data_IF_145010237284
#
_entry.id   IF_145010237284
#
_cell.length_a   1.000
_cell.length_b   1.000
_cell.length_c   1.000
_cell.angle_alpha   90.00
_cell.angle_beta   90.00
_cell.angle_gamma   90.00
#
_symmetry.space_group_name_H-M   'P 1'
#
loop_
_entity.id
_entity.type
_entity.pdbx_description
1 polymer ?
#
# COMPACT_ATOMS: atom_id res chain seq x y z
N UNK A 1 -37.84 46.01 68.71
CA UNK A 1 -37.08 46.93 68.54
C UNK A 1 -36.80 47.05 66.90
N UNK A 2 -37.70 48.03 66.68
CA UNK A 2 -37.44 49.32 66.48
C UNK A 2 -36.59 49.65 64.93
N UNK A 3 -36.63 50.15 64.17
CA UNK A 3 -35.66 51.44 63.55
C UNK A 3 -35.23 50.60 62.28
N UNK A 4 -35.95 51.15 60.92
CA UNK A 4 -35.83 52.02 60.20
C UNK A 4 -34.36 52.11 59.27
N UNK A 5 -34.15 52.20 58.14
CA UNK A 5 -33.71 53.68 57.09
C UNK A 5 -33.90 53.29 55.38
N UNK A 6 -34.95 53.42 54.83
CA UNK A 6 -35.17 54.85 54.35
C UNK A 6 -34.27 54.79 52.98
N UNK A 7 -33.92 55.16 51.41
CA UNK A 7 -35.07 55.26 51.14
C UNK A 7 -34.65 55.66 49.38
N UNK A 8 -35.23 55.10 48.33
CA UNK A 8 -35.25 56.29 47.11
C UNK A 8 -34.06 56.24 46.16
N UNK A 9 -33.94 56.80 45.18
CA UNK A 9 -34.58 57.72 43.95
C UNK A 9 -34.79 57.12 42.27
N UNK A 10 -35.83 58.01 41.85
CA UNK A 10 -36.14 57.50 40.46
C UNK A 10 -35.80 58.65 40.16
N UNK A 11 -35.83 59.44 38.60
CA UNK A 11 -35.68 60.12 37.60
C UNK A 11 -35.87 59.64 36.18
N UNK A 12 -37.19 59.44 35.32
CA UNK A 12 -37.51 60.38 34.90
C UNK A 12 -37.14 60.41 33.30
N UNK A 13 -37.87 59.59 32.30
CA UNK A 13 -37.85 59.77 30.69
C UNK A 13 -37.07 61.09 29.81
N UNK A 14 -36.85 60.63 28.90
CA UNK A 14 -37.21 61.15 27.74
C UNK A 14 -36.60 60.56 26.76
N UNK A 15 -37.54 60.59 25.21
CA UNK A 15 -37.83 59.89 24.20
C UNK A 15 -37.31 60.74 22.64
N UNK A 16 -36.60 60.21 21.75
CA UNK A 16 -36.53 60.22 20.65
C UNK A 16 -36.35 59.15 19.76
N UNK A 17 -36.71 59.45 18.27
CA UNK A 17 -37.08 58.93 17.50
C UNK A 17 -36.19 58.55 16.48
N UNK A 18 -35.68 57.61 15.90
CA UNK A 18 -35.35 57.35 14.21
C UNK A 18 -34.95 56.09 13.30
N UNK A 19 -35.89 55.56 12.89
CA UNK A 19 -35.46 54.19 11.71
C UNK A 19 -34.27 53.68 11.68
N UNK A 20 -34.34 52.48 11.24
CA UNK A 20 -33.37 51.43 10.83
C UNK A 20 -33.95 50.19 10.46
N UNK A 21 -34.11 49.97 9.29
CA UNK A 21 -35.20 48.34 8.92
C UNK A 21 -33.51 47.64 8.61
N UNK A 22 -33.10 46.50 9.69
CA UNK A 22 -32.16 45.25 9.08
C UNK A 22 -32.67 44.13 9.46
N UNK A 23 -33.26 43.27 8.38
CA UNK A 23 -34.43 42.19 8.49
C UNK A 23 -33.19 41.09 8.96
N UNK A 24 -32.72 40.37 10.34
CA UNK A 24 -31.95 39.37 10.40
C UNK A 24 -32.77 38.06 10.58
N UNK A 25 -32.95 37.20 9.07
CA UNK A 25 -33.25 36.12 9.30
C UNK A 25 -32.01 35.42 10.32
N UNK A 26 -32.23 34.47 11.41
CA UNK A 26 -31.87 33.63 11.90
C UNK A 26 -31.80 32.35 11.28
N UNK A 27 -30.82 31.95 10.00
CA UNK A 27 -30.38 31.17 9.47
C UNK A 27 -29.61 30.12 10.33
N UNK A 28 -30.23 29.11 11.17
CA UNK A 28 -29.97 28.28 12.13
C UNK A 28 -28.92 27.31 11.16
N UNK A 29 -27.90 27.03 10.74
CA UNK A 29 -27.19 26.30 10.34
C UNK A 29 -27.67 25.23 11.39
N UNK A 30 -28.09 24.16 11.08
CA UNK A 30 -27.88 22.23 11.69
C UNK A 30 -26.51 22.21 11.22
N UNK A 31 -25.49 22.03 11.86
CA UNK A 31 -24.26 21.56 11.77
C UNK A 31 -24.74 19.54 11.76
N UNK A 32 -24.57 19.15 10.85
CA UNK A 32 -25.23 17.75 10.82
C UNK A 32 -23.57 17.06 11.21
N UNK A 33 -24.08 16.27 12.36
CA UNK A 33 -23.37 15.52 12.87
C UNK A 33 -22.30 14.87 12.10
N UNK A 34 -21.08 15.01 11.65
CA UNK A 34 -19.95 14.16 11.20
C UNK A 34 -20.42 12.61 11.36
N UNK A 35 -20.77 12.36 10.84
CA UNK A 35 -20.55 10.48 10.76
C UNK A 35 -19.09 9.83 10.77
N UNK A 36 -19.12 9.90 11.93
CA UNK A 36 -17.40 8.81 12.26
C UNK A 36 -17.48 7.64 11.32
N UNK A 37 -16.36 7.65 10.75
CA UNK A 37 -16.11 6.74 9.65
C UNK A 37 -16.70 5.57 10.48
N UNK A 38 -17.50 4.47 10.49
CA UNK A 38 -17.37 3.64 11.17
C UNK A 38 -16.44 2.79 10.30
N UNK A 39 -15.14 2.27 10.51
CA UNK A 39 -14.55 1.38 9.75
C UNK A 39 -15.03 0.05 9.59
N UNK A 40 -15.32 -0.70 8.27
CA UNK A 40 -16.05 -1.99 8.57
C UNK A 40 -15.45 -2.51 8.62
N UNK A 41 -16.14 -3.82 9.51
CA UNK A 41 -15.30 -5.05 10.15
C UNK A 41 -14.59 -6.16 9.36
N UNK A 42 -12.88 -5.83 10.22
CA UNK A 42 -12.10 -6.84 8.83
C UNK A 42 -12.30 -8.80 9.90
N UNK A 43 -12.79 -9.34 8.75
CA UNK A 43 -12.93 -10.91 8.99
C UNK A 43 -11.31 -11.24 8.57
N UNK A 44 -11.25 -11.84 9.83
CA UNK A 44 -9.96 -12.82 9.38
C UNK A 44 -10.03 -14.28 8.69
N UNK A 45 -9.54 -14.28 7.12
CA UNK A 45 -9.84 -15.18 6.51
C UNK A 45 -8.52 -15.94 7.02
N UNK A 46 -8.59 -17.57 7.23
CA UNK A 46 -7.63 -18.28 6.82
C UNK A 46 -7.87 -19.77 6.01
N UNK A 47 -6.78 -19.82 5.47
CA UNK A 47 -7.28 -21.41 4.28
C UNK A 47 -6.21 -21.88 4.16
N UNK A 48 -6.44 -23.03 4.32
CA UNK A 48 -5.14 -24.29 4.04
C UNK A 48 -5.05 -24.72 2.51
N UNK A 49 -4.01 -24.56 2.04
CA UNK A 49 -3.40 -24.92 0.94
C UNK A 49 -2.18 -25.73 0.65
N UNK A 50 -2.45 -26.75 -0.72
CA UNK A 50 -0.78 -27.71 -0.55
C UNK A 50 -0.55 -26.67 -2.08
N UNK A 51 0.71 -26.79 -2.23
CA UNK A 51 1.61 -25.74 -3.35
C UNK A 51 2.41 -27.12 -3.75
N UNK A 52 2.80 -27.59 -4.74
CA UNK A 52 4.07 -28.33 -5.07
C UNK A 52 5.20 -27.76 -5.56
N UNK A 53 6.55 -27.50 -4.83
CA UNK A 53 6.98 -26.71 -4.83
C UNK A 53 8.53 -27.42 -5.29
N UNK A 54 9.25 -26.89 -6.68
CA UNK A 54 10.03 -27.41 -7.24
C UNK A 54 12.01 -26.55 -6.71
N UNK A 55 12.20 -27.93 -5.65
CA UNK A 55 13.57 -27.95 -5.43
C UNK A 55 14.58 -28.08 -5.67
N UNK A 56 15.68 -27.81 -6.37
CA UNK A 56 16.73 -27.91 -7.38
C UNK A 56 17.20 -29.31 -6.66
N UNK A 57 17.29 -29.80 -5.90
CA UNK A 57 17.94 -30.78 -5.54
C UNK A 57 17.13 -32.04 -5.34
N UNK A 58 15.83 -31.79 -4.57
CA UNK A 58 15.04 -32.69 -3.81
C UNK A 58 13.88 -32.76 -5.51
N UNK A 59 13.66 -32.17 -5.88
CA UNK A 59 12.54 -31.95 -7.07
C UNK A 59 11.58 -31.63 -6.54
N UNK A 60 10.23 -31.90 -7.00
CA UNK A 60 9.20 -31.34 -6.85
C UNK A 60 8.86 -32.02 -5.14
N UNK A 61 8.03 -31.45 -4.39
CA UNK A 61 8.00 -31.79 -2.71
C UNK A 61 6.52 -31.04 -2.61
N UNK A 62 5.60 -31.93 -1.95
CA UNK A 62 4.30 -31.11 -1.47
C UNK A 62 4.37 -29.94 -0.14
N UNK A 63 4.15 -28.71 -0.08
CA UNK A 63 4.17 -28.04 0.94
C UNK A 63 3.27 -27.54 1.43
N UNK A 64 2.47 -27.91 2.49
CA UNK A 64 1.27 -27.20 3.10
C UNK A 64 1.64 -25.72 3.27
N UNK A 65 0.40 -24.95 3.16
CA UNK A 65 0.71 -23.32 3.86
C UNK A 65 -0.94 -23.24 4.05
N UNK A 66 -0.69 -22.35 5.09
CA UNK A 66 -1.87 -21.32 5.74
C UNK A 66 -1.98 -20.23 5.07
N UNK A 67 -2.48 -19.76 4.28
CA UNK A 67 -3.16 -18.17 3.62
C UNK A 67 -3.94 -17.90 4.89
N UNK A 68 -3.58 -16.83 5.54
CA UNK A 68 -4.33 -15.95 6.34
C UNK A 68 -4.38 -14.33 6.10
N UNK A 69 -5.00 -13.57 5.59
CA UNK A 69 -5.71 -12.20 5.47
C UNK A 69 -6.50 -11.45 6.39
N UNK A 70 -6.74 -10.37 6.43
CA UNK A 70 -7.50 -9.75 6.82
C UNK A 70 -8.35 -8.95 5.93
N UNK A 71 -9.27 -8.77 5.43
CA UNK A 71 -10.66 -8.78 4.35
C UNK A 71 -11.18 -7.77 5.10
N UNK A 72 -12.30 -6.59 4.88
CA UNK A 72 -12.93 -6.29 5.34
C UNK A 72 -14.49 -6.21 4.45
N UNK A 73 -15.61 -6.80 4.75
CA UNK A 73 -16.67 -7.76 4.69
C UNK A 73 -17.09 -6.47 3.32
N UNK A 74 -17.36 -4.86 3.55
CA UNK A 74 -17.62 -3.98 2.64
C UNK A 74 -17.17 -2.73 2.72
N UNK A 75 -17.07 -2.19 1.23
CA UNK A 75 -16.81 -0.75 1.18
C UNK A 75 -17.63 0.18 0.74
N UNK A 76 -17.79 1.00 0.63
CA UNK A 76 -18.14 2.20 -0.16
C UNK A 76 -17.62 2.01 -1.06
N UNK A 77 -18.46 2.95 -2.20
CA UNK A 77 -17.85 2.97 -3.17
C UNK A 77 -16.54 4.61 -3.05
N UNK A 78 -15.70 4.54 -3.96
CA UNK A 78 -14.51 5.62 -3.58
C UNK A 78 -13.55 5.91 -2.22
N UNK A 79 -13.84 4.47 -1.35
CA UNK A 79 -13.33 3.91 -0.16
C UNK A 79 -12.33 3.44 -0.53
N UNK A 80 -11.38 3.39 -0.04
CA UNK A 80 -9.98 2.78 0.08
C UNK A 80 -10.10 1.20 0.33
N UNK A 81 -10.11 0.62 0.00
CA UNK A 81 -10.08 -1.12 0.74
C UNK A 81 -8.45 -1.98 0.48
N UNK A 82 -8.52 -1.79 2.34
CA UNK A 82 -6.66 -2.16 2.66
C UNK A 82 -6.89 -3.59 3.22
N UNK A 83 -6.49 -4.68 2.48
CA UNK A 83 -5.94 -6.04 2.90
C UNK A 83 -4.77 -5.81 3.90
N UNK A 84 -4.80 -6.33 5.28
CA UNK A 84 -4.04 -6.29 6.03
C UNK A 84 -3.78 -8.28 6.72
N UNK A 85 -2.65 -7.69 7.15
CA UNK A 85 -2.38 -9.52 7.80
C UNK A 85 -2.42 -10.10 7.04
N UNK A 86 -1.77 -10.12 6.30
CA UNK A 86 -1.17 -11.28 5.14
C UNK A 86 -0.11 -11.79 5.51
N UNK A 87 -0.53 -13.41 6.09
CA UNK A 87 0.41 -14.57 6.69
C UNK A 87 0.32 -15.49 6.10
N UNK A 88 1.83 -16.42 5.47
CA UNK A 88 1.53 -17.56 4.93
C UNK A 88 2.48 -18.64 6.00
N UNK A 89 1.91 -19.14 6.53
CA UNK A 89 2.46 -20.31 7.77
C UNK A 89 2.78 -21.64 6.68
N UNK A 90 3.94 -22.02 6.51
CA UNK A 90 4.06 -23.39 5.40
C UNK A 90 5.18 -23.94 6.49
N UNK A 91 5.02 -25.39 5.92
CA UNK A 91 6.22 -26.37 6.30
C UNK A 91 6.81 -27.21 5.53
N UNK A 92 8.43 -27.19 5.56
CA UNK A 92 9.07 -27.88 4.88
C UNK A 92 9.09 -29.23 5.57
N UNK A 93 9.09 -30.26 4.63
CA UNK A 93 8.89 -31.82 5.20
C UNK A 93 10.77 -32.11 5.31
N UNK A 94 10.82 -33.17 6.13
CA UNK A 94 11.88 -33.78 6.62
C UNK A 94 12.87 -33.79 5.29
N UNK A 95 12.55 -34.18 3.94
CA UNK A 95 12.82 -34.37 3.20
C UNK A 95 13.68 -32.91 2.74
N UNK A 96 13.22 -32.27 3.14
CA UNK A 96 13.57 -30.47 2.09
C UNK A 96 14.83 -30.09 3.56
N UNK A 97 14.34 -30.27 4.46
CA UNK A 97 15.31 -29.93 5.73
C UNK A 97 16.76 -30.98 5.80
N UNK A 98 16.27 -32.17 5.02
CA UNK A 98 17.53 -32.84 4.92
C UNK A 98 18.64 -32.53 3.72
N UNK A 99 18.24 -32.47 2.73
CA UNK A 99 18.74 -31.38 1.67
C UNK A 99 19.23 -30.33 2.03
N UNK A 100 18.92 -29.51 2.66
CA UNK A 100 19.60 -28.34 3.00
C UNK A 100 20.30 -28.52 4.01
N UNK A 101 20.20 -29.81 5.05
CA UNK A 101 21.77 -30.01 5.47
C UNK A 101 22.77 -31.03 5.31
N UNK A 102 22.31 -31.36 4.09
CA UNK A 102 23.33 -32.46 3.21
C UNK A 102 24.51 -31.13 2.50
N UNK A 103 23.70 -29.71 2.34
CA UNK A 103 24.26 -28.78 1.47
C UNK A 103 25.52 -27.67 2.42
N UNK A 104 25.04 -28.15 4.10
CA UNK A 104 25.38 -27.20 4.50
C UNK A 104 24.94 -26.12 5.23
N UNK A 105 23.68 -26.22 4.99
CA UNK A 105 22.84 -25.19 5.57
C UNK A 105 22.71 -24.95 6.91
N UNK A 106 22.95 -23.85 7.57
CA UNK A 106 22.56 -23.66 8.65
C UNK A 106 21.43 -22.91 9.36
N UNK A 107 21.47 -22.18 8.08
CA UNK A 107 20.28 -20.82 8.47
C UNK A 107 19.60 -21.01 7.33
N UNK A 108 18.07 -20.46 7.06
CA UNK A 108 17.69 -20.23 6.07
C UNK A 108 16.82 -18.44 5.96
N UNK A 109 17.06 -18.09 4.98
CA UNK A 109 15.32 -17.00 5.35
C UNK A 109 14.69 -16.88 3.54
N UNK A 110 14.00 -16.38 3.16
CA UNK A 110 13.19 -16.52 1.75
C UNK A 110 12.68 -15.02 1.43
N UNK A 111 12.40 -15.17 0.35
CA UNK A 111 11.84 -13.57 -0.30
C UNK A 111 10.73 -14.70 -1.05
N UNK A 112 9.35 -14.48 -1.29
CA UNK A 112 8.81 -14.51 -2.02
C UNK A 112 7.65 -13.58 -2.60
N UNK A 113 6.89 -14.41 -3.99
CA UNK A 113 5.67 -13.51 -4.63
C UNK A 113 4.66 -14.31 -4.72
N UNK A 114 3.87 -13.93 -4.45
CA UNK A 114 2.34 -14.72 -4.17
C UNK A 114 1.69 -14.27 -5.37
N UNK A 115 1.07 -15.19 -6.21
CA UNK A 115 0.02 -14.59 -7.14
C UNK A 115 -1.20 -14.55 -6.01
N UNK A 116 -2.16 -13.64 -6.20
CA UNK A 116 -3.48 -13.04 -5.50
C UNK A 116 -4.44 -13.69 -7.14
N UNK A 117 -5.92 -13.94 -7.29
CA UNK A 117 -6.47 -13.80 -8.08
C UNK A 117 -7.81 -12.29 -7.38
N UNK A 118 -8.03 -11.81 -8.43
CA UNK A 118 -9.03 -10.69 -7.83
C UNK A 118 -10.02 -10.27 -9.10
N UNK A 119 -11.48 -10.82 -9.10
CA UNK A 119 -12.38 -10.74 -9.75
C UNK A 119 -13.24 -9.52 -9.48
N UNK A 120 -13.75 -8.63 -10.45
CA UNK A 120 -14.35 -7.53 -10.14
C UNK A 120 -15.25 -6.81 -11.55
N UNK A 121 -16.18 -6.71 -11.70
CA UNK A 121 -17.14 -6.32 -12.52
C UNK A 121 -17.13 -7.04 -14.01
N UNK A 122 -17.01 -8.40 -13.77
CA UNK A 122 -16.80 -9.46 -14.67
C UNK A 122 -15.40 -9.72 -15.33
N UNK A 123 -14.59 -8.83 -14.88
CA UNK A 123 -13.03 -9.01 -15.23
C UNK A 123 -12.55 -9.86 -14.15
N UNK A 124 -11.37 -10.96 -14.47
CA UNK A 124 -10.31 -11.43 -13.69
C UNK A 124 -8.82 -10.87 -13.97
N UNK A 125 -8.19 -10.68 -13.30
CA UNK A 125 -6.69 -10.31 -12.95
C UNK A 125 -5.53 -10.98 -11.66
N UNK A 126 -4.90 -11.41 -12.02
CA UNK A 126 -3.63 -11.89 -11.30
C UNK A 126 -2.65 -10.91 -10.96
N UNK A 127 -2.53 -10.73 -9.83
CA UNK A 127 -1.18 -9.96 -9.23
C UNK A 127 -0.51 -10.94 -8.79
N UNK A 128 0.31 -10.69 -9.07
CA UNK A 128 2.23 -11.08 -8.18
C UNK A 128 2.35 -10.17 -7.31
N UNK A 129 1.88 -10.76 -6.06
CA UNK A 129 1.58 -10.02 -4.84
C UNK A 129 3.69 -9.73 -4.24
N UNK A 130 4.47 -8.74 -4.12
CA UNK A 130 5.61 -9.09 -4.13
C UNK A 130 6.46 -8.97 -2.40
N UNK A 131 7.64 -9.23 -2.55
CA UNK A 131 8.16 -8.43 -0.91
C UNK A 131 7.90 -9.01 0.48
N UNK A 132 6.92 -10.48 0.12
CA UNK A 132 7.19 -11.54 1.19
C UNK A 132 8.06 -12.04 1.63
N UNK A 133 8.45 -11.50 3.28
CA UNK A 133 9.61 -12.10 3.95
C UNK A 133 9.57 -13.22 4.24
N UNK A 134 10.22 -14.23 4.32
CA UNK A 134 10.11 -14.79 5.84
C UNK A 134 11.76 -14.64 6.69
N UNK A 135 11.59 -14.88 7.73
CA UNK A 135 12.65 -14.18 8.91
C UNK A 135 13.95 -15.37 8.72
N UNK A 136 14.69 -14.95 8.96
CA UNK A 136 15.86 -15.77 9.14
C UNK A 136 16.11 -16.78 10.26
N UNK A 137 16.05 -17.90 10.27
CA UNK A 137 15.62 -18.88 11.00
C UNK A 137 16.81 -19.87 11.13
N UNK A 138 17.17 -20.98 11.99
CA UNK A 138 18.09 -22.29 11.88
C UNK A 138 17.16 -23.21 11.54
N UNK A 139 17.86 -23.77 10.96
CA UNK A 139 17.61 -24.92 9.97
C UNK A 139 17.13 -26.17 11.07
N UNK A 140 16.30 -27.34 11.45
CA UNK A 140 16.23 -28.29 12.21
C UNK A 140 17.96 -29.12 12.15
N UNK A 141 18.30 -30.07 13.21
CA UNK A 141 18.99 -30.67 12.77
C UNK A 141 18.01 -32.70 11.93
N UNK A 142 16.90 -32.25 12.07
CA UNK A 142 15.90 -33.33 11.72
C UNK A 142 15.11 -32.96 11.82
N UNK A 143 14.07 -33.56 11.44
CA UNK A 143 12.27 -33.45 10.91
C UNK A 143 11.62 -32.50 9.95
N UNK A 144 10.21 -32.04 10.69
CA UNK A 144 9.87 -30.61 9.39
C UNK A 144 10.40 -29.46 10.07
N UNK A 145 10.20 -28.49 9.00
CA UNK A 145 10.52 -26.98 9.74
C UNK A 145 9.09 -26.22 9.44
N UNK A 146 8.92 -24.99 10.78
CA UNK A 146 7.86 -24.51 9.78
C UNK A 146 8.13 -23.28 9.97
N UNK A 147 8.03 -22.42 9.05
CA UNK A 147 8.28 -20.98 9.04
C UNK A 147 7.05 -19.88 8.70
N UNK A 148 7.03 -18.65 8.36
CA UNK A 148 5.89 -17.85 8.35
C UNK A 148 6.52 -17.28 7.00
N UNK A 149 6.18 -16.36 5.89
CA UNK A 149 6.69 -15.29 5.01
C UNK A 149 4.63 -14.08 5.60
N UNK A 150 5.15 -12.81 5.65
CA UNK A 150 4.82 -11.80 5.60
C UNK A 150 4.89 -10.59 4.70
N UNK A 151 3.83 -9.82 4.17
CA UNK A 151 4.67 -8.82 3.64
C UNK A 151 3.36 -8.20 3.24
N UNK A 152 3.32 -7.12 2.07
CA UNK A 152 2.82 -5.54 2.58
C UNK A 152 1.31 -6.20 1.32
N UNK A 153 0.52 -5.85 1.21
CA UNK A 153 -0.59 -6.00 0.17
C UNK A 153 -0.78 -4.97 -0.30
N UNK A 154 -0.77 -4.70 -1.64
CA UNK A 154 -1.48 -3.45 -2.07
C UNK A 154 -2.90 -3.10 -1.88
N UNK A 155 -3.41 -2.11 -1.77
CA UNK A 155 -4.82 -1.54 -1.65
C UNK A 155 -5.38 -1.18 -2.47
N UNK A 156 -6.72 -1.16 -2.91
CA UNK A 156 -7.70 -0.66 -3.44
C UNK A 156 -8.91 0.25 -3.53
N UNK A 157 -9.12 1.10 -4.59
CA UNK A 157 -10.13 2.26 -4.78
C UNK A 157 -11.23 2.02 -5.57
N UNK A 158 -12.00 1.38 -5.56
CA UNK A 158 -13.19 1.03 -6.40
C UNK A 158 -14.34 1.99 -7.01
N UNK A 159 -14.55 2.35 -8.43
CA UNK A 159 -15.45 3.76 -8.42
C UNK A 159 -16.80 3.23 -8.62
N UNK A 160 -17.23 1.68 -9.06
CA UNK A 160 -18.18 1.07 -9.27
C UNK A 160 -18.39 0.56 -8.04
N UNK A 161 -20.21 0.13 -7.73
CA UNK A 161 -20.95 -0.72 -7.39
C UNK A 161 -20.26 -2.43 -7.31
N UNK A 162 -20.39 -3.28 -6.76
CA UNK A 162 -20.17 -5.04 -7.15
C UNK A 162 -19.57 -6.19 -6.21
N UNK A 163 -19.27 -6.67 -6.34
CA UNK A 163 -18.83 -7.94 -5.68
C UNK A 163 -17.37 -8.30 -6.36
N UNK A 164 -15.98 -7.53 -5.34
CA UNK A 164 -14.80 -7.98 -5.15
C UNK A 164 -14.49 -9.42 -4.51
N UNK A 165 -14.10 -10.15 -5.46
CA UNK A 165 -13.72 -11.83 -4.96
C UNK A 165 -12.41 -11.19 -4.77
N UNK A 166 -11.51 -11.93 -4.00
CA UNK A 166 -10.27 -12.22 -3.77
C UNK A 166 -10.06 -13.54 -3.24
N UNK A 167 -8.87 -14.20 -4.16
CA UNK A 167 -8.56 -15.92 -4.41
C UNK A 167 -6.91 -15.88 -3.89
N UNK A 168 -6.36 -16.92 -3.36
CA UNK A 168 -5.24 -17.32 -3.53
C UNK A 168 -5.01 -17.40 -4.87
N UNK A 169 -3.81 -17.32 -5.83
CA UNK A 169 -3.21 -17.39 -7.15
C UNK A 169 -2.76 -18.72 -6.74
N UNK A 170 -2.40 -19.40 -8.79
CA UNK A 170 -2.12 -20.81 -9.45
C UNK A 170 -0.60 -20.84 -8.50
N UNK A 171 0.36 -19.57 -8.73
CA UNK A 171 1.69 -19.39 -8.46
C UNK A 171 2.02 -19.02 -7.22
N UNK A 172 3.42 -19.31 -6.84
CA UNK A 172 3.85 -18.68 -5.76
C UNK A 172 5.54 -19.23 -6.15
N UNK A 173 6.21 -17.69 -6.25
CA UNK A 173 7.68 -18.03 -6.29
C UNK A 173 8.46 -17.65 -4.78
N UNK A 174 9.23 -18.89 -4.51
CA UNK A 174 9.74 -18.26 -3.38
C UNK A 174 11.65 -18.18 -3.75
N UNK A 175 12.43 -17.23 -3.09
CA UNK A 175 13.95 -17.37 -3.52
C UNK A 175 13.85 -17.25 -1.93
N UNK A 176 15.06 -18.56 -1.40
CA UNK A 176 15.63 -18.88 -0.51
C UNK A 176 17.56 -18.35 -0.28
N UNK A 177 17.53 -18.08 0.40
CA UNK A 177 19.17 -17.42 0.87
C UNK A 177 19.55 -18.65 2.21
N UNK A 178 20.08 -19.48 1.85
CA UNK A 178 20.42 -20.32 2.54
C UNK A 178 21.99 -20.61 3.41
N UNK A 179 22.66 -20.51 4.86
CA UNK A 179 23.92 -19.94 5.05
C UNK A 179 24.64 -21.13 5.94
N UNK A 180 25.63 -21.45 5.80
CA UNK A 180 26.70 -21.94 6.51
C UNK A 180 26.58 -21.95 7.97
N UNK A 181 27.21 -22.27 9.05
CA UNK A 181 27.20 -21.94 10.82
C UNK A 181 28.39 -21.19 10.36
N UNK A 182 29.22 -20.40 9.62
CA UNK A 182 29.76 -19.20 9.23
C UNK A 182 29.54 -17.91 8.92
N UNK A 183 27.77 -18.35 8.08
CA UNK A 183 27.45 -17.49 7.48
C UNK A 183 27.94 -17.20 6.04
N UNK A 184 28.37 -18.18 5.68
CA UNK A 184 28.65 -17.95 3.83
C UNK A 184 27.86 -18.41 3.22
N UNK A 185 27.16 -18.33 1.86
CA UNK A 185 26.71 -19.19 1.27
C UNK A 185 27.18 -21.02 0.65
N UNK A 186 25.76 -21.71 0.84
CA UNK A 186 25.64 -23.10 0.85
C UNK A 186 26.08 -23.21 -0.74
N UNK A 187 26.69 -24.48 -1.51
CA UNK A 187 27.42 -25.17 -2.26
C UNK A 187 26.02 -24.67 -3.64
N UNK A 188 24.86 -24.34 -3.10
CA UNK A 188 23.98 -24.40 -4.17
C UNK A 188 23.66 -23.15 -4.68
N UNK A 189 24.40 -22.30 -4.30
CA UNK A 189 24.35 -20.74 -4.72
C UNK A 189 23.25 -19.56 -3.42
N UNK A 190 23.19 -18.51 -3.56
CA UNK A 190 22.51 -17.90 -3.32
C UNK A 190 22.04 -16.67 -4.56
N UNK A 191 20.57 -16.43 -4.53
CA UNK A 191 19.27 -16.85 -3.65
C UNK A 191 19.10 -18.37 -4.44
N UNK A 192 18.13 -19.43 -3.85
CA UNK A 192 17.80 -20.74 -4.49
C UNK A 192 16.57 -20.49 -4.26
N UNK A 193 15.95 -20.65 -6.28
CA UNK A 193 14.95 -20.23 -7.04
C UNK A 193 13.61 -21.45 -6.66
N UNK A 194 12.83 -21.15 -5.72
CA UNK A 194 11.82 -22.32 -5.88
C UNK A 194 10.45 -21.66 -5.83
N UNK A 195 10.28 -22.28 -7.65
CA UNK A 195 8.99 -22.05 -8.28
C UNK A 195 7.75 -23.16 -7.26
N UNK A 196 6.60 -22.55 -7.33
CA UNK A 196 5.37 -23.49 -6.70
C UNK A 196 4.35 -23.12 -7.08
N UNK A 197 3.38 -24.53 -7.57
CA UNK A 197 2.08 -24.22 -8.34
C UNK A 197 1.35 -24.98 -7.51
N UNK A 198 0.00 -24.29 -7.47
CA UNK A 198 -0.61 -24.98 -6.22
C UNK A 198 -1.68 -26.11 -7.01
N UNK A 199 -2.03 -27.57 -5.92
CA UNK A 199 -2.35 -28.32 -6.36
C UNK A 199 -3.94 -28.41 -6.78
N UNK A 200 -4.21 -28.91 -8.12
CA UNK A 200 -5.61 -28.93 -8.73
C UNK A 200 -6.91 -29.31 -7.66
N UNK A 201 -8.01 -28.56 -7.99
CA UNK A 201 -9.11 -29.00 -6.91
C UNK A 201 -9.48 -28.23 -5.48
N UNK A 202 -8.72 -27.31 -5.76
CA UNK A 202 -8.87 -26.85 -3.69
C UNK A 202 -9.75 -25.65 -3.40
N UNK A 203 -10.45 -25.21 -3.40
CA UNK A 203 -11.06 -24.01 -2.60
C UNK A 203 -9.85 -23.00 -2.45
N UNK A 204 -9.12 -21.83 -3.48
CA UNK A 204 -8.91 -21.18 -3.38
C UNK A 204 -9.47 -19.76 -2.76
N UNK A 205 -10.60 -19.67 -3.26
CA UNK A 205 -11.70 -18.27 -2.16
C UNK A 205 -10.88 -17.70 -1.15
N UNK A 206 -10.74 -16.70 -0.71
CA UNK A 206 -10.60 -16.10 0.60
C UNK A 206 -11.08 -14.89 0.71
N UNK A 207 -12.20 -14.09 0.12
CA UNK A 207 -12.79 -13.42 0.39
C UNK A 207 -13.97 -12.43 -0.35
N UNK A 208 -14.97 -12.18 0.08
CA UNK A 208 -15.86 -11.60 -1.22
C UNK A 208 -15.87 -10.23 -0.27
N UNK A 209 -16.17 -8.62 -0.65
CA UNK A 209 -15.76 -7.68 -0.11
C UNK A 209 -16.94 -7.12 -0.89
N UNK A 210 -18.27 -6.57 -0.41
CA UNK A 210 -19.39 -6.09 -1.21
C UNK A 210 -19.08 -4.33 -0.91
N UNK A 211 -19.16 -3.63 -2.09
CA UNK A 211 -18.80 -2.34 -2.80
C UNK A 211 -19.81 -1.86 -3.01
N UNK A 212 -20.64 -1.13 -2.18
CA UNK A 212 -21.83 -0.14 -2.01
C UNK A 212 -21.98 0.98 -2.52
N UNK A 213 -23.07 1.39 -3.06
CA UNK A 213 -23.01 3.17 -2.96
C UNK A 213 -23.11 3.52 -4.52
N UNK A 214 -23.45 4.47 -4.89
CA UNK A 214 -23.74 4.99 -6.16
C UNK A 214 -22.34 5.11 -7.18
N UNK A 215 -22.14 4.48 -8.58
CA UNK A 215 -21.22 4.42 -9.27
C UNK A 215 -20.90 6.55 -9.26
N UNK A 216 -19.30 6.80 -8.82
CA UNK A 216 -18.81 7.78 -9.20
C UNK A 216 -17.60 7.87 -10.09
N UNK A 217 -17.28 9.01 -10.66
CA UNK A 217 -16.03 8.96 -11.83
C UNK A 217 -14.77 8.62 -10.82
N UNK A 218 -14.30 7.85 -11.37
CA UNK A 218 -13.06 7.54 -11.27
C UNK A 218 -11.94 8.89 -11.64
N UNK A 219 -10.37 8.81 -11.40
CA UNK A 219 -9.55 10.01 -11.45
C UNK A 219 -9.09 8.84 -13.46
N UNK A 220 -9.12 9.82 -13.98
CA UNK A 220 -9.02 9.62 -15.80
C UNK A 220 -7.69 9.46 -16.03
N UNK A 221 -7.58 8.37 -16.38
CA UNK A 221 -5.82 8.03 -16.89
C UNK A 221 -5.66 8.83 -18.49
N UNK A 222 -4.88 9.05 -18.93
CA UNK A 222 -4.41 10.30 -19.18
C UNK A 222 -4.09 9.21 -20.61
N UNK A 223 -3.64 9.81 -21.77
CA UNK A 223 -3.13 9.19 -22.82
C UNK A 223 -2.35 9.27 -23.18
N UNK A 224 -1.09 8.44 -23.53
CA UNK A 224 0.12 8.03 -24.22
C UNK A 224 0.81 8.92 -24.04
N UNK A 225 2.11 7.76 -23.44
CA UNK A 225 3.43 7.61 -23.58
C UNK A 225 3.90 6.06 -23.23
N UNK A 226 4.51 5.59 -24.10
CA UNK A 226 5.00 4.09 -23.87
C UNK A 226 6.65 4.38 -23.39
N UNK A 227 6.66 2.70 -22.83
CA UNK A 227 8.11 2.50 -22.04
C UNK A 227 8.57 3.16 -21.10
N UNK A 228 10.01 3.22 -21.02
CA UNK A 228 10.29 4.12 -19.64
C UNK A 228 9.53 5.45 -19.19
N UNK A 229 9.46 5.84 -18.14
CA UNK A 229 8.80 6.92 -17.30
C UNK A 229 10.19 7.26 -16.69
N UNK A 230 10.52 8.86 -16.92
CA UNK A 230 10.75 9.48 -15.94
C UNK A 230 10.35 11.06 -15.70
N UNK A 231 9.24 11.46 -14.66
CA UNK A 231 8.60 12.25 -14.69
C UNK A 231 8.38 13.22 -13.40
N UNK A 232 9.06 13.95 -13.34
CA UNK A 232 8.08 15.29 -12.26
C UNK A 232 7.02 15.65 -12.14
N UNK A 233 6.78 15.25 -11.03
CA UNK A 233 5.19 15.85 -10.63
C UNK A 233 5.54 16.30 -9.53
N UNK A 234 4.42 17.89 -9.21
CA UNK A 234 4.48 18.92 -8.04
C UNK A 234 3.57 17.92 -6.79
N UNK A 235 3.70 17.99 -5.99
CA UNK A 235 2.67 17.62 -4.85
C UNK A 235 2.52 18.57 -3.93
N UNK A 236 0.90 18.49 -3.15
CA UNK A 236 1.22 19.67 -1.68
C UNK A 236 1.16 18.53 -0.90
N UNK A 237 1.89 18.43 0.12
CA UNK A 237 2.25 17.63 1.49
C UNK A 237 1.87 18.27 2.57
N UNK A 238 1.07 17.55 3.54
CA UNK A 238 0.55 18.26 4.97
C UNK A 238 1.35 17.41 6.00
N UNK A 239 2.44 18.05 6.28
CA UNK A 239 3.28 17.73 7.38
C UNK A 239 2.50 18.08 8.66
N UNK A 240 2.63 17.40 9.96
CA UNK A 240 1.75 17.89 11.48
C UNK A 240 2.10 19.42 12.02
N UNK A 241 3.43 19.62 11.63
CA UNK A 241 4.39 20.64 12.28
C UNK A 241 4.40 21.91 11.40
N UNK A 242 4.94 21.66 9.98
CA UNK A 242 5.30 22.23 9.41
C UNK A 242 3.83 23.19 8.26
N UNK A 243 3.04 22.41 8.21
CA UNK A 243 1.52 22.23 8.10
C UNK A 243 1.60 21.72 6.44
N UNK A 244 1.01 22.76 5.47
CA UNK A 244 1.08 22.44 3.71
C UNK A 244 2.47 22.81 3.07
N UNK A 245 3.23 22.01 2.65
CA UNK A 245 4.15 22.08 2.01
C UNK A 245 4.19 21.63 0.66
N UNK A 246 4.99 22.39 -0.37
CA UNK A 246 5.07 21.89 -1.67
C UNK A 246 6.66 20.78 -2.00
N UNK A 247 5.99 19.97 -2.32
CA UNK A 247 7.13 19.04 -2.98
C UNK A 247 7.11 18.85 -4.33
N UNK A 248 8.24 18.47 -4.92
CA UNK A 248 8.19 17.45 -6.26
C UNK A 248 8.64 15.96 -6.07
N UNK A 249 7.80 15.15 -6.71
CA UNK A 249 7.98 13.79 -6.73
C UNK A 249 8.94 13.68 -8.22
N UNK A 250 9.74 12.91 -8.34
CA UNK A 250 10.35 12.55 -9.53
C UNK A 250 10.16 10.65 -9.83
N UNK A 251 9.18 10.89 -10.15
CA UNK A 251 8.69 9.12 -10.58
C UNK A 251 9.29 8.88 -11.98
N UNK A 252 9.86 7.27 -11.26
CA UNK A 252 10.75 6.42 -12.49
C UNK A 252 9.95 5.12 -12.47
N UNK A 253 9.76 4.41 -13.37
CA UNK A 253 9.06 2.95 -13.24
C UNK A 253 9.23 2.55 -15.47
N UNK A 254 9.45 1.67 -15.46
CA UNK A 254 9.77 1.34 -16.84
C UNK A 254 8.41 -0.28 -17.05
N UNK A 255 7.55 0.57 -17.68
CA UNK A 255 6.36 -0.18 -18.25
C UNK A 255 7.00 -1.28 -19.53
N UNK A 256 6.28 -2.52 -19.93
CA UNK A 256 6.43 -3.00 -20.95
C UNK A 256 5.56 -2.68 -22.33
N UNK A 257 6.02 -2.39 -23.54
CA UNK A 257 5.55 -1.72 -24.43
C UNK A 257 4.16 -3.20 -24.84
N UNK A 258 3.65 -4.08 -24.49
CA UNK A 258 2.64 -4.50 -24.68
C UNK A 258 2.54 -6.30 -23.95
N UNK A 259 1.05 -6.34 -23.04
CA UNK A 259 1.36 -7.59 -22.46
C UNK A 259 0.55 -8.53 -23.40
N UNK A 260 0.69 -9.76 -22.71
CA UNK A 260 -0.22 -10.84 -23.21
C UNK A 260 -0.93 -11.46 -22.03
N UNK A 261 -2.01 -11.71 -23.22
CA UNK A 261 -2.89 -12.52 -22.32
C UNK A 261 -2.61 -14.07 -21.69
N UNK A 262 -2.70 -13.79 -20.08
CA UNK A 262 -2.27 -15.35 -19.43
C UNK A 262 -0.68 -15.44 -19.56
N UNK A 263 0.04 -13.99 -19.75
CA UNK A 263 1.45 -13.64 -19.71
C UNK A 263 1.36 -13.26 -18.54
N UNK A 264 2.80 -13.11 -17.84
CA UNK A 264 2.94 -12.28 -16.44
C UNK A 264 3.47 -10.75 -17.62
N UNK A 265 3.21 -9.70 -17.17
CA UNK A 265 3.28 -8.56 -17.14
C UNK A 265 4.41 -8.12 -16.02
N UNK A 266 5.12 -7.61 -16.15
CA UNK A 266 6.22 -6.88 -14.93
C UNK A 266 6.48 -4.91 -15.16
N UNK A 267 6.08 -4.37 -14.41
CA UNK A 267 6.55 -2.75 -14.09
C UNK A 267 7.95 -3.24 -13.20
N UNK A 268 8.99 -2.55 -13.84
CA UNK A 268 10.18 -2.78 -12.83
C UNK A 268 10.49 -1.50 -13.02
N UNK A 269 11.58 -1.47 -11.60
CA UNK A 269 11.91 0.32 -11.43
C UNK A 269 11.18 1.45 -11.11
N UNK A 270 10.78 0.59 -10.35
CA UNK A 270 9.30 1.70 -9.98
C UNK A 270 9.87 2.24 -8.85
N UNK A 271 10.07 3.62 -8.65
CA UNK A 271 10.46 4.44 -7.76
C UNK A 271 9.79 5.87 -7.32
N UNK A 272 9.85 6.77 -6.35
CA UNK A 272 9.25 8.01 -6.45
C UNK A 272 10.73 8.78 -5.52
N UNK A 273 11.62 9.68 -6.27
CA UNK A 273 12.20 10.30 -5.85
C UNK A 273 11.74 11.73 -5.11
N UNK A 274 11.31 11.83 -3.78
CA UNK A 274 10.54 13.13 -3.25
C UNK A 274 11.61 14.07 -2.90
N UNK A 275 11.87 15.98 -3.52
CA UNK A 275 12.28 16.61 -3.16
C UNK A 275 11.65 17.26 -2.04
N UNK A 276 11.97 17.45 -0.57
CA UNK A 276 11.54 17.63 0.55
C UNK A 276 11.87 18.99 0.67
N UNK A 277 10.97 20.61 0.58
CA UNK A 277 11.88 21.66 0.98
C UNK A 277 11.97 21.65 2.08
N UNK A 278 13.40 22.76 2.49
CA UNK A 278 14.11 23.24 3.29
C UNK A 278 13.11 23.65 4.85
N UNK A 279 11.33 23.71 4.73
CA UNK A 279 11.12 24.46 5.89
C UNK A 279 10.75 23.16 6.50
N UNK A 280 9.99 21.57 6.04
CA UNK A 280 9.87 20.66 6.66
C UNK A 280 11.51 19.68 7.00
N UNK A 281 12.55 20.05 6.47
CA UNK A 281 14.01 19.42 7.00
C UNK A 281 14.64 20.55 8.19
N UNK A 282 13.77 21.76 8.06
CA UNK A 282 14.38 22.50 9.31
C UNK A 282 13.68 21.90 10.79
N UNK A 283 12.18 21.64 10.56
CA UNK A 283 11.87 21.05 11.81
C UNK A 283 12.17 19.80 11.99
N UNK A 284 12.41 18.97 11.27
CA UNK A 284 12.90 17.35 11.47
C UNK A 284 14.78 17.91 12.23
N UNK A 285 15.55 19.41 11.88
CA UNK A 285 16.47 19.35 12.27
C UNK A 285 16.59 19.90 13.79
N UNK A 286 15.23 20.83 14.34
CA UNK A 286 14.93 21.35 15.35
C UNK A 286 14.61 20.50 16.21
N UNK A 287 14.50 19.43 15.84
CA UNK A 287 13.57 18.57 17.16
C UNK A 287 14.70 17.25 16.95
N UNK A 288 16.02 17.17 16.44
CA UNK A 288 17.38 16.73 16.59
C UNK A 288 16.75 15.48 15.92
N UNK A 289 16.33 15.06 14.97
CA UNK A 289 17.02 14.17 13.40
C UNK A 289 18.45 14.26 12.98
N UNK A 290 18.90 13.63 13.13
CA UNK A 290 19.93 12.83 12.07
C UNK A 290 20.02 12.09 11.10
N UNK A 291 18.46 11.13 11.36
CA UNK A 291 18.36 10.48 10.06
C UNK A 291 16.47 10.21 9.78
N UNK A 292 16.18 10.50 8.62
CA UNK A 292 14.85 10.06 8.66
C UNK A 292 14.62 8.71 8.12
N UNK A 293 13.56 7.89 8.35
CA UNK A 293 13.45 6.71 7.40
C UNK A 293 11.48 6.01 7.67
N UNK A 294 10.83 5.39 6.87
CA UNK A 294 9.80 4.75 6.95
C UNK A 294 9.30 3.84 6.31
N UNK A 295 8.14 3.72 6.16
CA UNK A 295 6.89 3.41 4.80
C UNK A 295 6.18 4.23 4.21
N UNK A 296 5.71 4.10 3.37
CA UNK A 296 4.70 5.09 1.99
C UNK A 296 3.76 3.98 1.36
N UNK A 297 2.89 4.97 0.81
CA UNK A 297 2.30 3.93 -0.19
C UNK A 297 1.90 5.06 -1.27
N UNK A 298 2.09 4.88 -2.46
CA UNK A 298 1.83 5.42 -3.77
C UNK A 298 0.86 4.95 -4.57
N UNK A 299 -0.28 5.81 -4.60
CA UNK A 299 -1.45 5.70 -5.55
C UNK A 299 -1.52 5.61 -6.98
N UNK A 300 -1.90 4.34 -8.07
CA UNK A 300 -1.35 4.35 -9.34
C UNK A 300 -3.21 4.25 -9.55
N UNK A 301 -3.93 5.41 -10.50
CA UNK A 301 -4.69 5.11 -10.90
C UNK A 301 -4.60 4.28 -12.17
N UNK A 302 -5.36 3.81 -12.45
CA UNK A 302 -5.92 2.39 -13.65
C UNK A 302 -7.15 2.36 -14.06
N UNK A 303 -6.97 2.83 -15.30
CA UNK A 303 -8.13 1.92 -16.06
C UNK A 303 -7.64 1.23 -17.29
N UNK A 304 -8.37 0.10 -16.64
CA UNK A 304 -8.53 -1.38 -17.53
C UNK A 304 -9.99 -1.40 -18.54
N UNK A 305 -9.69 -1.04 -20.03
CA UNK A 305 -10.44 -1.18 -21.15
C UNK A 305 -10.14 -2.23 -21.89
N UNK A 306 -11.16 -2.84 -22.31
CA UNK A 306 -11.56 -3.83 -23.02
C UNK A 306 -12.58 -4.20 -23.78
N UNK A 307 -13.12 -5.16 -23.98
CA UNK A 307 -14.89 -5.27 -25.05
C UNK A 307 -15.96 -4.69 -24.49
N UNK A 308 -15.96 -4.94 -23.41
CA UNK A 308 -17.30 -4.76 -22.04
C UNK A 308 -17.20 -3.23 -21.59
N UNK A 309 -15.82 -2.67 -21.58
CA UNK A 309 -16.06 -1.68 -21.11
C UNK A 309 -14.88 -0.65 -20.58
N UNK A 310 -15.14 0.03 -19.75
CA UNK A 310 -13.25 0.82 -18.89
C UNK A 310 -13.58 0.21 -17.31
N UNK A 311 -13.10 -0.51 -16.64
CA UNK A 311 -12.82 -0.76 -15.02
C UNK A 311 -11.87 0.68 -14.85
N UNK A 312 -12.18 1.32 -13.90
CA UNK A 312 -11.36 2.25 -13.06
C UNK A 312 -11.15 2.31 -12.18
N UNK A 313 -9.90 1.89 -11.55
CA UNK A 313 -9.68 1.68 -10.21
C UNK A 313 -8.76 2.31 -9.81
N UNK A 314 -8.07 2.28 -8.14
CA UNK A 314 -6.93 3.05 -7.68
C UNK A 314 -6.00 1.68 -7.26
N UNK A 315 -4.91 1.61 -7.26
CA UNK A 315 -3.93 0.43 -6.71
C UNK A 315 -3.26 1.50 -5.57
N UNK A 316 -2.98 1.14 -4.47
CA UNK A 316 -2.16 1.61 -3.36
C UNK A 316 -1.32 0.78 -3.19
N UNK A 317 -0.11 1.17 -3.98
CA UNK A 317 0.94 0.47 -3.95
C UNK A 317 2.15 0.71 -2.61
N UNK A 318 2.23 -0.21 -1.35
CA UNK A 318 3.42 -0.37 -0.86
C UNK A 318 4.35 -0.02 -1.18
N UNK A 319 5.46 0.87 -0.23
CA UNK A 319 6.71 1.72 -0.62
C UNK A 319 7.29 1.31 0.54
N UNK A 320 8.89 1.08 1.05
CA UNK A 320 9.28 1.37 1.73
C UNK A 320 10.62 2.81 1.58
N UNK A 321 10.64 3.43 2.65
CA UNK A 321 11.43 4.54 2.98
C UNK A 321 12.76 4.32 3.44
N UNK A 322 14.12 3.88 2.90
CA UNK A 322 14.84 3.96 3.76
C UNK A 322 15.57 4.96 4.48
N UNK A 323 16.63 4.77 5.77
CA UNK A 323 17.12 5.80 6.17
C UNK A 323 17.85 6.55 5.58
N UNK A 324 17.64 7.66 5.46
CA UNK A 324 18.45 9.24 5.24
C UNK A 324 18.73 9.86 5.62
N UNK A 325 19.73 10.89 5.71
CA UNK A 325 20.34 11.67 6.73
C UNK A 325 19.59 12.85 6.29
N UNK A 326 19.61 13.25 7.53
CA UNK A 326 18.94 15.24 7.71
C UNK A 326 20.32 16.19 7.61
N UNK A 327 20.03 17.05 6.38
CA UNK A 327 21.51 17.60 6.05
C UNK A 327 21.42 18.72 7.19
N UNK A 328 22.95 19.41 6.75
CA UNK A 328 22.57 20.29 7.80
C UNK A 328 22.37 21.81 7.50
N UNK A 329 21.31 21.80 6.12
CA UNK A 329 20.95 22.83 5.68
C UNK A 329 20.14 22.37 4.64
N UNK A 330 19.12 22.84 4.34
CA UNK A 330 18.40 23.14 2.54
C UNK A 330 17.45 22.07 2.68
N UNK A 331 17.03 21.66 1.54
CA UNK A 331 16.03 20.25 1.25
C UNK A 331 16.63 19.32 1.60
N UNK A 332 15.70 18.16 1.45
CA UNK A 332 16.08 16.60 1.74
C UNK A 332 15.23 15.85 0.18
N UNK A 333 16.52 14.92 -0.30
CA UNK A 333 15.74 14.35 -1.40
C UNK A 333 15.34 12.53 -0.79
N UNK A 334 14.55 12.21 -0.62
CA UNK A 334 14.16 11.20 -0.34
C UNK A 334 13.69 10.16 -1.25
N UNK A 335 14.15 8.55 -1.31
CA UNK A 335 14.13 7.31 -1.94
C UNK A 335 12.81 7.16 -1.83
N UNK A 336 11.81 6.20 -2.58
CA UNK A 336 10.77 5.34 -1.64
C UNK A 336 10.53 4.62 -3.34
N UNK A 337 11.45 3.66 -3.48
CA UNK A 337 11.20 2.44 -3.79
C UNK A 337 9.64 1.96 -4.06
N UNK A 338 9.33 1.53 -4.83
CA UNK A 338 7.28 1.20 -4.83
C UNK A 338 7.43 -0.16 -5.06
N UNK A 339 6.70 -1.18 -4.42
CA UNK A 339 6.40 -2.43 -4.33
C UNK A 339 5.48 -2.37 -5.70
N UNK A 340 5.93 -2.54 -6.78
CA UNK A 340 4.78 -3.00 -8.05
C UNK A 340 4.62 -4.22 -8.05
N UNK A 341 3.26 -4.62 -8.18
CA UNK A 341 2.78 -6.14 -8.27
C UNK A 341 3.06 -6.52 -9.67
N UNK A 342 3.40 -7.75 -10.62
CA UNK A 342 3.04 -8.17 -11.19
C UNK A 342 1.73 -8.49 -11.99
N UNK A 343 1.25 -8.84 -13.43
CA UNK A 343 0.11 -8.79 -13.60
C UNK A 343 -0.14 -9.59 -15.05
N UNK A 344 -1.37 -10.54 -14.34
CA UNK A 344 -1.50 -11.25 -15.43
C UNK A 344 -3.09 -11.06 -15.94
N UNK A 345 -3.41 -10.37 -17.45
CA UNK A 345 -4.31 -10.08 -18.09
C UNK A 345 -5.45 -11.23 -18.07
N UNK A 346 -6.49 -11.27 -18.17
CA UNK A 346 -7.50 -12.59 -19.04
C UNK A 346 -7.91 -12.35 -20.17
N UNK A 347 -7.85 -11.01 -20.46
CA UNK A 347 -8.81 -10.71 -21.96
C UNK A 347 -7.87 -9.42 -22.59
N UNK A 348 -7.79 -9.29 -23.84
CA UNK A 348 -7.03 -8.74 -24.50
C UNK A 348 -7.76 -7.02 -24.69
N UNK A 349 -7.20 -6.07 -24.32
CA UNK A 349 -7.58 -4.50 -23.77
C UNK A 349 -6.15 -3.80 -23.84
N UNK A 350 -6.38 -2.37 -22.91
CA UNK A 350 -5.48 -1.33 -22.67
C UNK A 350 -5.65 -1.31 -21.27
N UNK A 351 -4.83 -1.65 -20.91
CA UNK A 351 -4.30 -1.06 -19.28
C UNK A 351 -3.97 1.00 -19.38
N UNK A 352 -4.36 1.56 -18.81
CA UNK A 352 -4.09 2.88 -19.10
C UNK A 352 -3.21 3.05 -17.12
N UNK A 353 -2.44 3.76 -16.84
CA UNK A 353 -1.91 4.01 -15.12
C UNK A 353 -1.91 5.68 -15.49
N UNK A 354 -2.05 6.35 -14.19
CA UNK A 354 -1.91 7.81 -14.36
C UNK A 354 -0.75 7.54 -12.53
N UNK A 355 -0.26 8.57 -12.27
CA UNK A 355 0.27 8.91 -10.71
C UNK A 355 -1.06 9.71 -9.90
N UNK A 356 -1.43 9.12 -9.08
CA UNK A 356 -2.20 9.46 -7.95
C UNK A 356 -1.15 10.29 -6.47
N UNK A 357 -2.21 10.07 -5.58
CA UNK A 357 -1.69 10.31 -3.86
C UNK A 357 -0.61 9.81 -3.65
N UNK A 358 0.29 10.33 -2.80
CA UNK A 358 1.36 9.77 -2.08
C UNK A 358 0.91 9.82 -0.73
N UNK A 359 1.16 8.79 0.00
CA UNK A 359 1.54 9.43 1.12
C UNK A 359 2.79 8.55 1.98
N UNK A 360 3.02 9.14 3.30
CA UNK A 360 4.63 8.64 3.92
C UNK A 360 4.05 8.34 5.14
N UNK A 361 4.41 7.54 5.67
CA UNK A 361 4.74 7.33 7.48
C UNK A 361 6.02 7.15 7.65
N UNK A 362 6.65 8.44 8.37
CA UNK A 362 7.97 9.03 8.30
C UNK A 362 7.86 8.44 10.42
N UNK A 363 9.77 8.18 10.35
CA UNK A 363 10.09 8.11 11.50
C UNK A 363 11.31 8.64 11.61
N UNK A 364 11.26 10.07 12.20
CA UNK A 364 12.59 10.78 12.38
C UNK A 364 13.10 9.81 13.35
N UNK A 365 14.89 9.64 13.28
CA UNK A 365 16.16 9.47 14.54
C UNK A 365 17.22 10.24 14.56
N UNK A 366 17.39 10.25 16.08
CA UNK A 366 18.72 11.30 16.39
C UNK A 366 19.71 10.22 16.06
N UNK A 367 21.07 10.57 16.39
CA UNK A 367 22.04 10.14 15.94
C UNK A 367 22.60 9.10 16.64
N UNK A 368 21.80 8.42 18.06
CA UNK A 368 21.62 7.58 18.43
C UNK A 368 20.91 6.41 17.83
N UNK A 369 20.09 6.25 16.66
CA UNK A 369 19.42 5.73 16.19
C UNK A 369 17.59 5.66 17.22
N UNK A 370 17.68 6.10 18.16
CA UNK A 370 16.56 6.47 18.88
C UNK A 370 15.33 7.55 18.14
N UNK A 371 14.27 7.29 18.58
CA UNK A 371 13.04 7.98 17.19
C UNK A 371 13.45 9.16 18.54
N UNK A 372 13.01 10.29 17.40
CA UNK A 372 12.67 11.83 18.45
C UNK A 372 11.95 11.96 18.87
N UNK A 373 11.60 13.09 19.93
CA UNK A 373 10.32 13.44 20.29
C UNK A 373 9.15 14.00 19.78
N UNK A 374 9.82 14.16 18.07
CA UNK A 374 8.11 13.72 16.71
C UNK A 374 7.38 12.72 16.79
N UNK A 375 8.16 11.32 17.42
CA UNK A 375 7.34 10.15 17.33
C UNK A 375 7.21 9.96 15.65
N UNK A 376 6.67 8.72 15.42
CA UNK A 376 5.89 8.59 14.11
C UNK A 376 5.15 9.30 13.74
N UNK A 377 4.89 9.78 12.68
CA UNK A 377 4.06 10.72 11.94
C UNK A 377 3.87 10.50 10.11
N UNK A 378 2.10 10.50 9.88
CA UNK A 378 2.03 10.03 8.83
C UNK A 378 1.89 11.87 7.59
N UNK A 379 2.66 11.55 6.25
CA UNK A 379 2.53 12.47 5.70
C UNK A 379 1.99 12.62 4.67
N UNK A 380 0.40 12.99 4.26
CA UNK A 380 -0.50 12.49 3.20
C UNK A 380 0.06 13.74 2.26
N UNK A 381 -0.18 13.72 0.88
CA UNK A 381 0.50 14.29 -0.50
C UNK A 381 -0.35 14.40 -1.62
N UNK A 382 -0.86 14.93 -2.00
CA UNK A 382 -1.55 14.98 -3.27
C UNK A 382 -1.14 15.95 -4.39
N UNK A 383 -1.72 15.14 -5.55
CA UNK A 383 -0.77 15.76 -7.24
C UNK A 383 -1.14 17.30 -7.15
N UNK A 384 -0.91 18.33 -7.27
CA UNK A 384 -0.71 19.37 -7.81
C UNK A 384 -1.86 19.88 -8.94
N UNK A 385 -3.27 20.27 -9.14
CA UNK A 385 -4.27 20.33 -9.79
C UNK A 385 -3.55 20.92 -11.56
N UNK A 386 -4.20 20.17 -12.60
CA UNK A 386 -3.47 21.16 -13.96
C UNK A 386 -2.16 20.61 -14.56
N UNK A 387 -1.55 19.79 -13.21
CA UNK A 387 -0.77 18.64 -14.24
C UNK A 387 -1.14 17.06 -14.90
N UNK A 388 -0.24 16.80 -15.70
CA UNK A 388 -0.68 15.60 -16.78
C UNK A 388 0.49 14.35 -15.82
N UNK A 389 -0.81 13.61 -15.39
CA UNK A 389 -0.32 12.73 -14.20
C UNK A 389 -0.13 11.36 -15.01
N UNK A 390 -0.22 10.90 -15.98
CA UNK A 390 -0.06 9.89 -16.99
C UNK A 390 1.15 9.60 -16.91
N UNK A 391 1.26 8.18 -16.87
CA UNK A 391 2.59 7.51 -17.05
C UNK A 391 2.72 6.84 -17.88
N UNK A 392 1.90 5.74 -18.38
CA UNK A 392 1.62 4.57 -19.25
C UNK A 392 0.51 4.65 -19.89
N UNK A 393 0.43 3.65 -21.04
CA UNK A 393 -0.82 3.08 -21.45
C UNK A 393 -0.04 2.14 -22.16
N UNK A 394 -0.38 0.73 -21.86
CA UNK A 394 0.20 -0.79 -21.94
C UNK A 394 -0.89 -1.32 -23.00
N UNK A 395 -0.96 -2.02 -23.95
CA UNK A 395 -1.55 -2.36 -24.52
C UNK A 395 -1.75 -4.44 -24.27
N UNK A 396 -2.96 -4.85 -24.04
CA UNK A 396 -3.00 -6.19 -23.81
C UNK A 396 -3.36 -6.93 -25.21
N UNK A 397 -2.73 -7.36 -25.43
CA UNK A 397 -2.99 -8.21 -26.88
C UNK A 397 -2.87 -10.16 -26.43
N UNK A 398 -3.68 -10.59 -27.56
CA UNK A 398 -4.30 -12.02 -27.33
C UNK A 398 -3.00 -12.94 -27.49
#
# INVERSE_FOLDING_TARGET
MIGRVSSSRLRTVASVTTVGMVTALAGVLAAGPATADTASPLDVVSKELTYTCTFPLVGPQPVTATVSVDLPTSAAVGERIQPTGLAIDFTLSENIVTAFRLIGAATMEADGVADVDVAFGGRTLTMGVPNLKAPKQDIPASGPMSSSMTGPMPSFILYEPGSLEIGAGQQFFASATALDENGNDTALGNPIDIPCTQDAGQDAHLGTIEVTGAPTAGPAAGMSTQGSVDKELAYTCTFPEAGQQDAVGRVTATFPDQAQVDQRAEITDAEVQADINAASVDVLRDNGAATVEGSGQADLHAGLSDASGTLELTLGLPATIPPVDVPAAGGLTASMPINTPSLIFRAPGDLSVSAGDLSGTLTPRDAAGDETALGTFDVPCQPQSGQDTHLATVPIVA
#
